data_IF_069647377370
#
_entry.id   IF_069647377370
#
_cell.length_a   1.000
_cell.length_b   1.000
_cell.length_c   1.000
_cell.angle_alpha   90.00
_cell.angle_beta   90.00
_cell.angle_gamma   90.00
#
_symmetry.space_group_name_H-M   'P 1'
#
loop_
_entity.id
_entity.type
_entity.pdbx_description
1 polymer ?
#
# COMPACT_ATOMS: atom_id res chain seq x y z
N UNK A 1 114.87 62.41 121.13
CA UNK A 1 115.51 62.43 119.82
C UNK A 1 114.16 61.28 119.10
N UNK A 2 113.67 61.87 118.18
CA UNK A 2 111.74 61.28 117.73
C UNK A 2 112.28 59.82 117.66
N UNK A 3 111.10 59.04 118.08
CA UNK A 3 111.15 57.53 118.11
C UNK A 3 110.64 57.41 116.38
N UNK A 4 111.71 56.27 115.53
CA UNK A 4 110.91 55.97 114.82
C UNK A 4 109.71 54.71 114.32
N UNK A 5 109.73 54.48 115.18
CA UNK A 5 108.45 52.95 115.00
C UNK A 5 106.80 53.79 114.82
N UNK A 6 106.27 55.11 115.18
CA UNK A 6 105.61 55.66 114.92
C UNK A 6 105.52 56.20 114.15
N UNK A 7 106.32 56.87 112.84
CA UNK A 7 106.55 56.91 111.48
C UNK A 7 106.28 55.86 110.81
N UNK A 8 107.08 54.48 110.91
CA UNK A 8 106.20 53.53 110.38
C UNK A 8 104.75 52.49 110.69
N UNK A 9 104.74 52.79 111.76
CA UNK A 9 102.81 52.61 112.12
C UNK A 9 102.27 53.35 111.33
N UNK A 10 102.47 54.50 111.64
CA UNK A 10 101.51 55.88 110.61
C UNK A 10 101.37 55.45 108.95
N UNK A 11 102.71 54.95 108.36
CA UNK A 11 102.98 54.84 107.54
C UNK A 11 102.00 53.11 106.65
N UNK A 12 101.86 52.20 107.24
CA UNK A 12 101.08 51.08 107.48
C UNK A 12 99.88 51.16 107.48
N UNK A 13 99.21 52.33 108.12
CA UNK A 13 97.89 52.85 108.51
C UNK A 13 97.69 53.40 107.32
N UNK A 14 98.49 54.37 106.99
CA UNK A 14 98.18 55.04 105.97
C UNK A 14 98.03 54.07 104.43
N UNK A 15 99.21 52.86 104.37
CA UNK A 15 98.80 52.39 103.01
C UNK A 15 97.55 51.30 103.30
N UNK A 16 97.05 50.59 104.20
CA UNK A 16 95.84 50.43 104.49
C UNK A 16 94.79 50.87 104.15
N UNK A 17 94.57 52.57 104.10
CA UNK A 17 93.24 53.28 104.59
C UNK A 17 93.39 53.35 102.80
N UNK A 18 94.92 53.75 102.32
CA UNK A 18 94.69 53.96 100.92
C UNK A 18 94.50 52.38 99.36
N UNK A 19 94.52 51.42 100.51
CA UNK A 19 94.30 49.98 99.83
C UNK A 19 92.32 50.34 100.15
N UNK A 20 92.12 50.17 101.14
CA UNK A 20 90.75 50.02 101.28
C UNK A 20 89.94 51.32 100.63
N UNK A 21 90.40 52.67 100.67
CA UNK A 21 89.84 53.51 99.52
C UNK A 21 89.95 53.09 98.16
N UNK A 22 90.84 52.42 97.67
CA UNK A 22 91.45 51.72 96.31
C UNK A 22 90.16 50.79 95.89
N UNK A 23 90.00 49.83 96.63
CA UNK A 23 88.99 48.71 97.07
C UNK A 23 87.74 49.26 97.00
N UNK A 24 87.19 50.04 97.55
CA UNK A 24 85.88 51.15 97.58
C UNK A 24 85.84 51.83 95.91
N UNK A 25 86.55 52.68 96.02
CA UNK A 25 86.77 53.24 94.46
C UNK A 25 86.52 52.35 93.29
N UNK A 26 87.48 51.01 93.30
CA UNK A 26 87.24 50.22 92.61
C UNK A 26 85.88 49.38 92.56
N UNK A 27 85.53 49.23 93.40
CA UNK A 27 84.30 48.19 93.37
C UNK A 27 82.91 49.23 92.90
N UNK A 28 82.93 50.57 93.47
CA UNK A 28 82.16 51.40 93.11
C UNK A 28 82.13 51.49 91.61
N UNK A 29 83.17 51.82 90.86
CA UNK A 29 83.89 51.85 89.45
C UNK A 29 83.52 50.80 88.49
N UNK A 30 83.14 49.14 89.53
CA UNK A 30 83.16 48.18 88.49
C UNK A 30 81.49 47.96 88.37
N UNK A 31 80.79 48.23 89.48
CA UNK A 31 79.55 48.17 89.87
C UNK A 31 78.63 48.73 88.48
N UNK A 32 78.80 50.63 88.62
CA UNK A 32 78.49 51.47 87.85
C UNK A 32 78.88 51.34 86.61
N UNK A 33 80.37 50.75 86.13
CA UNK A 33 80.50 49.87 85.09
C UNK A 33 79.56 49.17 84.77
N UNK A 34 79.01 48.03 85.60
CA UNK A 34 78.19 46.73 85.40
C UNK A 34 76.68 47.29 85.08
N UNK A 35 76.06 48.08 85.63
CA UNK A 35 75.00 48.70 85.75
C UNK A 35 75.00 49.51 84.63
N UNK A 36 75.69 50.75 84.05
CA UNK A 36 75.59 50.93 82.72
C UNK A 36 75.42 49.93 81.29
N UNK A 37 76.36 48.31 81.88
CA UNK A 37 76.35 47.28 80.83
C UNK A 37 74.96 46.79 80.37
N UNK A 38 74.82 46.25 81.50
CA UNK A 38 73.11 46.22 81.91
C UNK A 38 72.18 47.32 81.32
N UNK A 39 72.02 48.73 81.19
CA UNK A 39 71.15 49.56 81.34
C UNK A 39 71.82 49.43 79.70
N UNK A 40 72.67 49.02 78.84
CA UNK A 40 72.71 49.49 77.70
C UNK A 40 72.47 48.04 76.88
N UNK A 41 72.35 46.68 77.48
CA UNK A 41 72.04 45.65 76.93
C UNK A 41 70.67 45.27 77.05
N UNK A 42 70.15 46.50 78.36
CA UNK A 42 68.44 46.08 78.45
C UNK A 42 67.72 47.26 76.79
N UNK A 43 69.02 48.65 77.31
CA UNK A 43 68.42 49.46 75.91
C UNK A 43 68.39 49.05 74.68
N UNK A 44 69.49 47.91 73.94
CA UNK A 44 69.82 47.23 73.17
C UNK A 44 68.41 45.94 72.93
N UNK A 45 68.35 45.33 73.70
CA UNK A 45 67.86 44.42 73.66
C UNK A 45 65.86 44.95 73.33
N UNK A 46 65.30 46.23 74.32
CA UNK A 46 64.07 46.95 73.99
C UNK A 46 64.28 47.57 72.67
N UNK A 47 65.20 47.90 71.78
CA UNK A 47 65.48 48.57 70.65
C UNK A 47 64.83 47.53 69.98
N UNK A 48 65.67 46.53 69.75
CA UNK A 48 65.52 45.04 68.93
C UNK A 48 64.42 44.39 69.15
N UNK A 49 63.82 44.55 70.07
CA UNK A 49 62.22 43.75 70.80
C UNK A 49 61.69 44.86 69.31
N UNK A 50 61.28 46.38 69.69
CA UNK A 50 60.87 47.07 69.11
C UNK A 50 61.31 47.02 67.70
N UNK A 51 61.83 47.04 66.85
CA UNK A 51 62.46 46.24 65.52
C UNK A 51 61.37 44.89 65.51
N UNK A 52 62.06 44.12 65.71
CA UNK A 52 61.53 42.59 65.73
C UNK A 52 59.34 43.04 65.75
N UNK A 53 58.93 43.91 66.40
CA UNK A 53 57.62 44.00 66.75
C UNK A 53 56.95 45.11 65.94
N UNK A 54 57.81 45.90 65.17
CA UNK A 54 57.40 46.87 63.90
C UNK A 54 58.00 45.99 62.74
N UNK A 55 58.70 45.25 62.78
CA UNK A 55 58.76 44.08 61.42
C UNK A 55 57.89 43.51 60.72
N UNK A 56 57.41 42.67 62.44
CA UNK A 56 56.24 41.70 62.07
C UNK A 56 54.84 42.45 62.06
N UNK A 57 54.67 43.78 62.56
CA UNK A 57 53.39 44.52 61.83
C UNK A 57 53.71 45.04 60.49
N UNK A 58 54.76 44.97 59.69
CA UNK A 58 54.86 45.78 58.56
C UNK A 58 54.54 44.52 57.94
N UNK A 59 55.06 43.52 58.35
CA UNK A 59 55.01 42.17 57.22
C UNK A 59 53.55 41.36 57.79
N UNK A 60 52.68 41.34 58.59
CA UNK A 60 51.32 41.00 58.59
C UNK A 60 50.55 42.15 57.91
N UNK A 61 50.61 43.83 58.19
CA UNK A 61 50.05 43.98 57.16
C UNK A 61 49.88 44.16 55.93
N UNK A 62 51.44 43.99 55.49
CA UNK A 62 51.61 43.66 53.41
C UNK A 62 50.90 41.82 53.68
N UNK A 63 50.73 40.90 54.45
CA UNK A 63 50.53 39.85 54.11
C UNK A 63 49.00 40.30 53.98
N UNK A 64 48.06 40.65 55.46
CA UNK A 64 46.80 41.26 55.17
C UNK A 64 46.50 41.91 53.73
N UNK A 65 47.14 42.93 53.07
CA UNK A 65 46.99 43.44 51.85
C UNK A 65 47.13 42.79 50.92
N UNK A 66 48.04 41.85 50.44
CA UNK A 66 48.12 40.61 49.64
C UNK A 66 47.56 39.90 49.57
N UNK A 67 46.60 39.62 50.56
CA UNK A 67 45.93 38.63 50.86
C UNK A 67 44.69 39.02 50.23
N UNK A 68 43.83 40.27 50.33
CA UNK A 68 42.65 41.28 49.68
C UNK A 68 42.80 41.68 48.38
N UNK A 69 44.17 41.68 47.84
CA UNK A 69 44.39 41.97 46.60
C UNK A 69 44.32 40.74 45.69
N UNK A 70 44.74 39.82 46.38
CA UNK A 70 44.22 38.14 45.86
C UNK A 70 43.11 37.69 45.97
N UNK A 71 42.44 37.87 46.98
CA UNK A 71 40.65 37.52 46.93
C UNK A 71 40.05 38.43 45.92
N UNK A 72 40.86 39.62 45.83
CA UNK A 72 39.65 40.35 44.62
C UNK A 72 39.77 40.69 43.06
N UNK A 73 41.17 39.79 43.09
CA UNK A 73 41.93 39.46 41.63
C UNK A 73 40.87 37.85 41.05
N UNK A 74 40.88 36.69 42.17
CA UNK A 74 40.90 35.90 42.23
C UNK A 74 38.67 35.91 42.51
N UNK A 75 38.29 37.05 42.75
CA UNK A 75 36.65 37.44 42.49
C UNK A 75 36.45 38.02 41.05
N UNK A 76 37.20 39.30 40.44
CA UNK A 76 37.46 39.26 39.18
C UNK A 76 37.20 38.29 38.19
N UNK A 77 38.22 37.27 38.22
CA UNK A 77 38.29 36.20 37.23
C UNK A 77 36.93 35.45 36.93
N UNK A 78 36.61 34.94 38.57
CA UNK A 78 35.10 34.02 38.97
C UNK A 78 34.03 35.20 38.22
N UNK A 79 34.04 36.26 38.39
CA UNK A 79 32.89 37.19 37.61
C UNK A 79 33.23 37.31 36.33
N UNK A 80 34.23 37.28 36.11
CA UNK A 80 34.50 37.37 34.03
C UNK A 80 33.92 35.84 33.32
N UNK A 81 34.47 34.84 34.05
CA UNK A 81 34.02 33.66 33.68
C UNK A 81 32.40 33.27 33.96
N UNK A 82 31.79 33.44 34.83
CA UNK A 82 30.14 33.46 35.04
C UNK A 82 29.70 34.90 33.92
N UNK A 83 30.07 35.74 33.70
CA UNK A 83 29.67 36.76 32.18
C UNK A 83 29.85 36.34 31.43
N UNK A 84 30.81 35.50 30.95
CA UNK A 84 30.56 34.54 30.09
C UNK A 84 29.81 33.54 29.50
N UNK A 85 29.98 32.54 30.76
CA UNK A 85 28.81 31.39 30.95
C UNK A 85 27.59 32.13 30.83
N UNK A 86 27.02 32.92 31.77
CA UNK A 86 25.59 33.48 31.67
C UNK A 86 25.57 34.06 30.04
N UNK A 87 26.29 34.86 29.37
CA UNK A 87 25.98 35.55 28.13
C UNK A 87 25.82 33.92 27.17
N UNK A 88 26.86 33.11 27.67
CA UNK A 88 26.73 31.59 26.74
C UNK A 88 25.21 31.21 26.68
N UNK A 89 24.77 31.15 27.80
CA UNK A 89 23.52 30.43 28.34
C UNK A 89 22.41 30.99 27.78
N UNK A 90 22.50 32.86 27.75
CA UNK A 90 21.12 33.90 27.31
C UNK A 90 21.27 33.68 25.55
N UNK A 91 22.80 33.33 24.85
CA UNK A 91 22.44 33.00 23.50
C UNK A 91 21.88 32.19 22.79
N UNK A 92 22.22 31.00 23.77
CA UNK A 92 21.82 29.81 23.57
C UNK A 92 20.13 29.30 23.89
N UNK A 93 19.61 30.14 24.92
CA UNK A 93 18.21 30.28 25.18
C UNK A 93 17.73 31.06 23.94
N UNK A 94 18.28 31.94 23.42
CA UNK A 94 17.44 33.03 22.66
C UNK A 94 17.59 32.04 21.26
N UNK A 95 18.62 31.58 21.30
CA UNK A 95 18.53 30.60 19.38
C UNK A 95 17.79 29.70 19.50
N UNK A 96 16.96 28.62 20.61
CA UNK A 96 16.30 27.76 20.99
C UNK A 96 14.65 28.23 21.00
N UNK A 97 14.92 29.77 21.66
CA UNK A 97 13.19 30.44 21.57
C UNK A 97 13.24 30.65 20.21
N UNK A 98 14.15 31.24 18.86
CA UNK A 98 13.62 31.48 17.56
C UNK A 98 13.41 30.45 16.80
N UNK A 99 14.08 28.99 17.19
CA UNK A 99 13.67 27.81 16.65
C UNK A 99 12.03 27.59 17.06
N UNK A 100 12.02 27.31 18.30
CA UNK A 100 10.44 27.16 18.68
C UNK A 100 9.37 27.79 17.98
N UNK A 101 9.97 29.06 17.98
CA UNK A 101 9.15 30.21 17.05
C UNK A 101 8.75 30.56 15.44
N UNK A 102 9.97 29.54 15.07
CA UNK A 102 9.95 29.06 13.65
C UNK A 102 8.62 27.98 13.15
N UNK A 103 9.27 26.91 14.60
CA UNK A 103 7.88 25.96 14.24
C UNK A 103 6.80 26.18 14.80
N UNK A 104 6.37 26.68 15.66
CA UNK A 104 5.25 27.16 16.05
C UNK A 104 4.45 27.85 14.69
N UNK A 105 5.55 28.76 14.21
CA UNK A 105 4.73 29.48 12.69
C UNK A 105 4.76 28.82 11.90
N UNK A 106 5.02 27.42 11.71
CA UNK A 106 4.73 26.86 10.89
C UNK A 106 4.19 25.69 10.82
N UNK A 107 3.58 25.21 12.35
CA UNK A 107 2.46 24.56 12.33
C UNK A 107 0.92 25.53 12.35
N UNK A 108 1.09 26.39 13.18
CA UNK A 108 -0.17 27.32 12.66
C UNK A 108 -0.18 27.32 11.13
N UNK A 109 0.57 27.82 9.93
CA UNK A 109 0.44 27.69 8.65
C UNK A 109 -0.27 26.37 8.56
N UNK A 110 0.27 25.06 8.97
CA UNK A 110 -0.24 23.98 8.27
C UNK A 110 -1.82 23.81 9.00
N UNK A 111 -2.30 24.41 10.41
CA UNK A 111 -3.15 23.77 10.92
C UNK A 111 -4.18 24.80 9.68
N UNK A 112 -3.67 26.19 9.34
CA UNK A 112 -4.95 27.19 8.76
C UNK A 112 -4.88 26.55 7.07
N UNK A 113 -4.08 25.70 6.64
CA UNK A 113 -3.94 25.05 5.60
C UNK A 113 -5.28 23.69 5.69
N UNK A 114 -4.58 23.00 6.93
CA UNK A 114 -5.93 22.03 7.06
C UNK A 114 -7.65 22.53 7.29
N UNK A 115 -7.25 23.39 8.27
CA UNK A 115 -8.56 24.11 8.13
C UNK A 115 -9.58 24.07 7.21
N UNK A 116 -8.76 24.80 6.02
CA UNK A 116 -9.14 25.28 4.68
C UNK A 116 -9.28 24.29 4.41
N UNK A 117 -8.96 22.51 3.95
CA UNK A 117 -9.37 22.01 3.35
C UNK A 117 -10.11 21.00 3.51
N UNK A 118 -10.13 21.09 4.91
CA UNK A 118 -11.74 20.33 5.94
C UNK A 118 -13.29 20.81 5.21
N UNK A 119 -12.90 22.73 5.54
CA UNK A 119 -14.13 23.36 5.05
C UNK A 119 -14.51 23.00 3.72
N UNK A 120 -13.43 22.79 2.76
CA UNK A 120 -13.55 22.63 1.38
C UNK A 120 -13.89 21.54 1.43
N UNK A 121 -13.87 20.06 1.87
CA UNK A 121 -14.23 18.57 2.03
C UNK A 121 -15.48 18.62 2.75
N UNK A 122 -15.71 19.36 3.04
CA UNK A 122 -17.10 19.19 4.23
C UNK A 122 -18.13 19.79 2.80
N UNK A 123 -17.97 20.85 2.31
CA UNK A 123 -18.77 21.87 1.42
C UNK A 123 -19.41 20.49 0.14
N UNK A 124 -17.55 20.02 -0.30
CA UNK A 124 -17.73 18.94 -1.27
C UNK A 124 -18.98 18.37 -1.03
N UNK A 125 -18.67 17.53 0.48
CA UNK A 125 -19.69 16.47 0.78
C UNK A 125 -21.02 17.00 0.70
N UNK A 126 -21.34 18.15 1.35
CA UNK A 126 -23.00 18.42 1.33
C UNK A 126 -23.62 18.31 0.02
N UNK A 127 -22.27 18.94 -0.98
CA UNK A 127 -23.05 19.48 -2.56
C UNK A 127 -23.32 17.80 -2.89
N UNK A 128 -22.49 16.96 -2.98
CA UNK A 128 -22.51 15.61 -3.31
C UNK A 128 -24.10 15.06 -2.70
N UNK A 129 -24.57 14.73 -1.02
CA UNK A 129 -25.00 14.52 -0.64
C UNK A 129 -26.75 15.05 -0.91
N UNK A 130 -26.56 16.34 -1.63
CA UNK A 130 -27.99 16.88 -2.22
C UNK A 130 -28.12 16.57 -3.54
N UNK A 131 -26.85 16.28 -4.27
CA UNK A 131 -26.95 15.88 -5.23
C UNK A 131 -27.40 14.25 -5.60
N UNK A 132 -27.59 13.34 -4.41
CA UNK A 132 -27.31 11.79 -4.12
C UNK A 132 -28.86 11.56 -4.13
N UNK A 133 -29.50 12.84 -3.03
CA UNK A 133 -31.08 13.31 -2.51
C UNK A 133 -31.77 13.52 -3.93
N UNK A 134 -31.27 14.56 -5.07
CA UNK A 134 -32.14 14.67 -5.78
C UNK A 134 -31.88 13.63 -6.98
N UNK A 135 -30.85 12.84 -7.16
CA UNK A 135 -31.05 11.47 -8.08
C UNK A 135 -32.17 10.73 -8.16
N UNK A 136 -31.67 10.34 -6.25
CA UNK A 136 -32.99 9.06 -5.78
C UNK A 136 -34.12 9.78 -6.19
N UNK A 137 -34.67 10.84 -5.91
CA UNK A 137 -35.98 11.14 -5.98
C UNK A 137 -36.42 11.20 -7.67
N UNK A 138 -35.25 11.87 -8.21
CA UNK A 138 -35.86 11.56 -9.59
C UNK A 138 -35.95 10.45 -10.48
N UNK A 139 -35.23 9.34 -9.95
CA UNK A 139 -35.12 7.69 -10.17
C UNK A 139 -36.85 7.25 -9.72
N UNK A 140 -37.11 7.59 -8.50
CA UNK A 140 -38.34 6.98 -7.87
C UNK A 140 -39.53 7.71 -9.00
N UNK A 141 -39.17 9.21 -9.24
CA UNK A 141 -40.59 9.85 -10.14
C UNK A 141 -40.73 9.25 -11.46
N UNK A 142 -39.57 8.30 -11.72
CA UNK A 142 -39.04 8.09 -13.35
C UNK A 142 -39.58 6.53 -13.35
N UNK A 143 -39.55 5.85 -12.55
CA UNK A 143 -40.01 4.72 -11.73
C UNK A 143 -41.49 4.61 -11.58
N UNK A 144 -41.88 5.99 -11.68
CA UNK A 144 -43.94 5.85 -11.47
C UNK A 144 -43.85 6.23 -12.63
N UNK A 145 -43.55 6.88 -13.23
CA UNK A 145 -44.02 7.40 -14.77
C UNK A 145 -43.96 6.37 -15.42
N UNK A 146 -42.82 5.47 -15.71
CA UNK A 146 -42.60 4.33 -16.24
C UNK A 146 -43.65 3.46 -16.22
N UNK A 147 -43.66 3.08 -14.71
CA UNK A 147 -45.09 2.36 -14.35
C UNK A 147 -46.61 2.60 -14.66
N UNK A 148 -46.72 4.07 -14.58
CA UNK A 148 -47.62 4.82 -15.22
C UNK A 148 -48.10 4.55 -17.20
N UNK A 149 -46.65 4.54 -17.46
CA UNK A 149 -46.62 4.65 -18.96
C UNK A 149 -47.23 3.20 -19.51
N UNK A 150 -46.78 2.08 -18.94
CA UNK A 150 -46.89 0.87 -19.13
C UNK A 150 -48.82 0.81 -18.57
N UNK A 151 -48.54 0.90 -18.03
CA UNK A 151 -50.18 1.00 -17.34
C UNK A 151 -51.16 1.38 -18.44
N UNK A 152 -50.86 2.68 -18.95
CA UNK A 152 -51.76 3.52 -20.02
C UNK A 152 -52.05 2.71 -21.17
N UNK A 153 -50.64 1.93 -21.63
CA UNK A 153 -50.32 1.39 -22.67
C UNK A 153 -51.32 0.18 -23.12
N UNK A 154 -51.24 -0.92 -21.74
CA UNK A 154 -52.05 -1.93 -21.39
C UNK A 154 -53.32 -1.81 -21.43
N UNK A 155 -53.87 -0.56 -20.98
CA UNK A 155 -55.26 0.25 -21.10
C UNK A 155 -55.12 0.35 -22.42
N UNK A 156 -54.69 1.05 -23.40
CA UNK A 156 -55.19 1.44 -24.51
C UNK A 156 -54.94 0.13 -25.81
N UNK A 157 -54.06 -0.66 -25.61
CA UNK A 157 -54.24 -1.90 -26.32
C UNK A 157 -55.31 -2.65 -25.90
N UNK A 158 -55.67 -2.49 -24.46
CA UNK A 158 -56.60 -3.40 -24.38
C UNK A 158 -56.63 -5.03 -23.91
N UNK A 159 -55.20 -5.34 -23.94
CA UNK A 159 -54.82 -6.58 -23.17
C UNK A 159 -53.64 -6.11 -22.63
N UNK A 160 -53.02 -7.10 -21.75
CA UNK A 160 -52.12 -6.74 -20.81
C UNK A 160 -50.29 -6.99 -21.78
N UNK A 161 -49.20 -6.61 -21.37
CA UNK A 161 -48.20 -6.95 -22.03
C UNK A 161 -47.71 -8.44 -21.78
N UNK A 162 -48.19 -9.21 -20.83
CA UNK A 162 -48.11 -10.58 -20.49
C UNK A 162 -49.32 -11.49 -21.74
N UNK A 163 -50.66 -11.08 -21.34
CA UNK A 163 -51.40 -11.36 -21.76
C UNK A 163 -51.40 -11.41 -23.80
N UNK A 164 -50.31 -10.12 -24.26
CA UNK A 164 -49.81 -10.46 -25.46
C UNK A 164 -48.78 -11.21 -25.88
N UNK A 165 -47.86 -11.30 -25.05
CA UNK A 165 -47.30 -12.08 -25.31
C UNK A 165 -47.92 -13.64 -25.54
N UNK A 166 -48.78 -14.17 -24.41
CA UNK A 166 -49.22 -15.66 -24.27
C UNK A 166 -50.21 -15.71 -25.95
N UNK A 167 -50.77 -14.24 -26.30
CA UNK A 167 -51.99 -14.72 -27.53
C UNK A 167 -50.80 -14.76 -28.75
N UNK A 168 -49.47 -13.94 -29.02
CA UNK A 168 -48.40 -14.50 -29.83
C UNK A 168 -48.23 -15.33 -29.82
N UNK A 169 -47.66 -16.36 -29.05
CA UNK A 169 -47.06 -17.15 -28.76
C UNK A 169 -48.13 -18.60 -29.26
N UNK A 170 -49.29 -18.14 -28.79
CA UNK A 170 -50.70 -19.03 -29.15
C UNK A 170 -50.81 -19.24 -30.64
N UNK A 171 -50.78 -17.96 -31.78
CA UNK A 171 -51.15 -17.90 -32.82
C UNK A 171 -49.83 -18.30 -33.20
N UNK A 172 -48.31 -18.12 -33.29
CA UNK A 172 -47.68 -18.97 -33.71
C UNK A 172 -47.57 -20.90 -33.69
N UNK A 173 -48.43 -21.08 -32.48
CA UNK A 173 -47.99 -22.23 -32.43
C UNK A 173 -49.31 -23.14 -33.38
N UNK A 174 -50.60 -22.11 -33.48
CA UNK A 174 -51.61 -22.55 -34.33
C UNK A 174 -51.13 -22.61 -35.95
N UNK A 175 -50.04 -21.71 -36.68
CA UNK A 175 -49.91 -21.27 -37.61
C UNK A 175 -49.00 -22.48 -37.97
N UNK A 176 -47.81 -22.50 -36.97
CA UNK A 176 -46.51 -23.69 -37.12
C UNK A 176 -47.69 -25.40 -37.43
N UNK A 177 -48.17 -25.41 -36.72
CA UNK A 177 -49.38 -26.52 -36.51
C UNK A 177 -49.73 -26.63 -37.68
N UNK A 178 -50.80 -25.58 -38.62
CA UNK A 178 -51.36 -25.70 -39.86
C UNK A 178 -50.38 -25.83 -40.85
N UNK A 179 -49.33 -25.51 -40.89
CA UNK A 179 -47.75 -25.40 -41.67
C UNK A 179 -47.57 -27.34 -42.25
N UNK A 180 -47.30 -27.31 -40.32
CA UNK A 180 -47.38 -28.49 -40.95
C UNK A 180 -48.37 -29.98 -41.52
N UNK A 181 -49.39 -29.79 -40.97
CA UNK A 181 -50.47 -30.70 -41.50
C UNK A 181 -50.44 -30.12 -43.42
N UNK A 182 -50.12 -28.83 -43.76
CA UNK A 182 -50.23 -28.97 -45.17
C UNK A 182 -49.50 -29.78 -45.92
N UNK A 183 -48.01 -29.65 -44.85
CA UNK A 183 -46.57 -30.42 -45.19
C UNK A 183 -46.80 -31.79 -45.32
N UNK A 184 -47.54 -32.28 -44.36
CA UNK A 184 -48.06 -33.89 -44.41
C UNK A 184 -48.82 -34.25 -45.45
N UNK A 185 -49.77 -33.17 -45.80
CA UNK A 185 -51.13 -33.41 -46.69
C UNK A 185 -50.03 -33.83 -48.12
N UNK A 186 -48.63 -32.75 -48.27
CA UNK A 186 -48.17 -32.77 -49.32
C UNK A 186 -47.24 -33.84 -49.84
N UNK A 187 -46.54 -34.16 -48.32
CA UNK A 187 -45.90 -35.75 -48.40
C UNK A 187 -46.71 -36.54 -49.17
N UNK A 188 -47.68 -37.19 -48.61
CA UNK A 188 -48.39 -38.27 -48.87
C UNK A 188 -49.04 -37.90 -49.95
N UNK A 189 -49.59 -36.70 -50.66
CA UNK A 189 -49.42 -36.89 -52.26
C UNK A 189 -48.78 -37.37 -53.28
N UNK A 190 -47.72 -36.57 -52.63
CA UNK A 190 -46.47 -36.99 -53.36
C UNK A 190 -46.21 -38.77 -53.32
N UNK A 191 -46.13 -39.55 -52.58
CA UNK A 191 -45.83 -40.24 -51.68
C UNK A 191 -46.59 -41.29 -53.00
N UNK A 192 -48.13 -41.17 -52.62
CA UNK A 192 -49.05 -41.54 -53.37
C UNK A 192 -49.00 -41.44 -55.32
N UNK A 193 -48.10 -40.12 -55.33
CA UNK A 193 -48.27 -39.83 -57.14
C UNK A 193 -47.17 -40.86 -57.20
N UNK A 194 -46.08 -40.60 -56.64
CA UNK A 194 -44.47 -41.76 -56.53
C UNK A 194 -45.43 -43.38 -56.60
N UNK A 195 -45.71 -43.88 -55.51
CA UNK A 195 -46.30 -45.25 -55.65
C UNK A 195 -46.75 -45.55 -57.02
N UNK A 196 -47.88 -44.81 -57.35
CA UNK A 196 -48.91 -45.26 -58.31
C UNK A 196 -47.80 -45.40 -59.78
N UNK A 197 -46.78 -44.23 -59.70
CA UNK A 197 -45.82 -44.20 -60.82
C UNK A 197 -45.38 -45.54 -60.91
N UNK A 198 -44.82 -45.74 -59.88
CA UNK A 198 -43.78 -47.05 -59.48
C UNK A 198 -44.31 -48.10 -59.74
N UNK A 199 -45.72 -48.71 -59.18
CA UNK A 199 -47.01 -49.81 -59.78
C UNK A 199 -47.16 -49.32 -61.20
N UNK A 200 -47.37 -48.86 -61.94
CA UNK A 200 -47.63 -48.53 -63.45
C UNK A 200 -46.19 -49.40 -63.92
N UNK A 201 -45.19 -48.60 -63.66
CA UNK A 201 -43.85 -49.20 -64.04
C UNK A 201 -43.39 -50.68 -64.25
N UNK A 202 -43.80 -51.22 -62.93
CA UNK A 202 -44.13 -52.65 -62.95
C UNK A 202 -44.66 -53.55 -63.37
N UNK A 203 -45.84 -52.76 -63.65
CA UNK A 203 -47.18 -53.82 -63.94
C UNK A 203 -46.60 -53.76 -65.10
N UNK A 204 -46.51 -52.54 -66.26
CA UNK A 204 -45.79 -52.29 -67.49
C UNK A 204 -44.27 -54.01 -67.95
N UNK A 205 -43.50 -53.57 -67.10
CA UNK A 205 -42.27 -54.54 -66.81
C UNK A 205 -42.71 -56.12 -66.92
N UNK A 206 -43.84 -56.62 -66.00
CA UNK A 206 -44.00 -57.85 -65.99
C UNK A 206 -44.72 -58.08 -66.98
N UNK A 207 -45.79 -57.40 -68.10
CA UNK A 207 -46.53 -57.57 -69.03
C UNK A 207 -45.63 -57.91 -70.23
N UNK A 208 -44.18 -56.63 -70.44
CA UNK A 208 -43.36 -56.69 -71.25
C UNK A 208 -42.70 -58.13 -71.12
N UNK A 209 -42.41 -59.09 -70.42
CA UNK A 209 -41.51 -59.96 -70.00
C UNK A 209 -42.36 -61.27 -70.14
N UNK A 210 -43.81 -61.52 -69.74
CA UNK A 210 -44.85 -62.47 -69.60
C UNK A 210 -45.93 -62.48 -71.21
N UNK A 211 -45.34 -61.43 -71.85
CA UNK A 211 -46.10 -61.32 -73.03
C UNK A 211 -45.63 -62.18 -74.36
N UNK A 212 -44.40 -62.44 -74.24
CA UNK A 212 -44.31 -63.11 -75.58
C UNK A 212 -44.37 -64.53 -75.11
N UNK A 213 -44.08 -65.53 -74.03
CA UNK A 213 -44.00 -66.40 -73.55
C UNK A 213 -46.15 -66.80 -73.60
N UNK A 214 -46.62 -66.15 -73.04
CA UNK A 214 -48.22 -66.32 -73.62
C UNK A 214 -48.56 -66.51 -75.12
N UNK A 215 -48.08 -65.44 -75.87
CA UNK A 215 -48.27 -65.46 -77.23
C UNK A 215 -47.72 -66.67 -77.98
N UNK A 216 -46.53 -67.34 -77.58
CA UNK A 216 -46.51 -68.84 -78.03
C UNK A 216 -47.23 -70.11 -77.83
N UNK A 217 -47.51 -69.73 -76.03
CA UNK A 217 -48.43 -71.04 -75.72
C UNK A 217 -49.92 -71.01 -76.41
N UNK A 218 -50.07 -69.53 -76.80
CA UNK A 218 -51.59 -69.39 -77.20
C UNK A 218 -52.14 -69.79 -78.61
N UNK A 219 -50.59 -69.13 -79.42
CA UNK A 219 -50.84 -69.64 -81.05
C UNK A 219 -50.70 -71.05 -81.63
N UNK A 220 -49.53 -71.65 -80.98
CA UNK A 220 -48.82 -72.78 -81.12
C UNK A 220 -50.12 -74.27 -80.42
N UNK A 221 -50.74 -74.67 -82.10
CA UNK A 221 -51.62 -75.52 -81.29
C UNK A 221 -50.82 -76.84 -82.38
N UNK A 222 -50.53 -78.25 -81.43
CA UNK A 222 -50.24 -79.79 -82.33
C UNK A 222 -51.38 -80.38 -82.62
N UNK A 223 -51.15 -80.95 -83.45
CA UNK A 223 -52.66 -81.78 -84.21
C UNK A 223 -51.62 -83.20 -84.88
N UNK A 224 -51.95 -84.53 -84.27
CA UNK A 224 -51.27 -85.47 -84.70
C UNK A 224 -52.04 -86.46 -85.56
N UNK A 225 -51.22 -86.76 -86.47
CA UNK A 225 -51.37 -87.25 -87.92
C UNK A 225 -51.57 -88.96 -87.58
N UNK A 226 -52.46 -89.36 -88.07
CA UNK A 226 -52.70 -90.59 -87.54
C UNK A 226 -51.46 -92.13 -88.76
N UNK A 227 -51.45 -91.51 -89.69
CA UNK A 227 -50.23 -92.17 -90.38
C UNK A 227 -49.73 -91.01 -91.35
N UNK A 228 -48.46 -91.66 -92.21
CA UNK A 228 -47.59 -90.83 -93.23
C UNK A 228 -48.48 -90.58 -94.36
N UNK A 229 -49.27 -91.20 -94.73
CA UNK A 229 -49.90 -91.51 -96.15
C UNK A 229 -50.54 -89.86 -95.88
N UNK A 230 -51.71 -89.56 -94.84
CA UNK A 230 -52.45 -88.67 -94.32
C UNK A 230 -51.36 -87.95 -94.74
N UNK A 231 -49.91 -87.27 -94.11
CA UNK A 231 -48.80 -86.66 -94.24
C UNK A 231 -48.55 -86.31 -95.89
N UNK A 232 -48.17 -87.27 -96.53
CA UNK A 232 -48.33 -87.45 -97.70
C UNK A 232 -48.74 -86.64 -98.74
N UNK A 233 -50.45 -86.61 -98.08
CA UNK A 233 -51.86 -85.77 -99.22
C UNK A 233 -51.85 -84.54 -98.31
N UNK A 234 -51.47 -84.03 -97.07
CA UNK A 234 -51.49 -83.06 -96.31
C UNK A 234 -50.29 -81.85 -96.95
N UNK A 235 -48.88 -82.52 -97.68
CA UNK A 235 -47.84 -81.76 -98.06
C UNK A 235 -48.39 -81.54 -99.35
N UNK A 236 -49.00 -82.46 -100.44
CA UNK A 236 -49.47 -82.58 -101.67
C UNK A 236 -48.13 -82.45 -102.13
N UNK A 237 -47.86 -82.77 -103.76
CA UNK A 237 -47.26 -83.03 -104.38
C UNK A 237 -45.93 -81.50 -104.42
N UNK A 238 -45.21 -81.71 -104.89
CA UNK A 238 -44.33 -80.00 -104.31
C UNK A 238 -44.81 -79.22 -103.16
N UNK A 239 -45.46 -79.97 -102.40
CA UNK A 239 -45.71 -78.69 -100.99
C UNK A 239 -47.37 -77.91 -101.52
N UNK A 240 -47.71 -78.28 -102.60
CA UNK A 240 -48.79 -77.63 -103.22
C UNK A 240 -49.97 -77.20 -101.98
N UNK A 241 -50.28 -78.36 -101.78
CA UNK A 241 -51.69 -78.60 -100.83
C UNK A 241 -50.98 -77.91 -99.39
N UNK A 242 -50.23 -78.53 -98.64
CA UNK A 242 -50.08 -77.40 -97.35
C UNK A 242 -49.41 -75.61 -98.04
N UNK A 243 -49.32 -75.22 -98.43
CA UNK A 243 -49.17 -73.73 -99.48
C UNK A 243 -50.59 -73.17 -99.46
N UNK A 244 -51.18 -74.00 -99.83
CA UNK A 244 -52.79 -73.82 -100.17
C UNK A 244 -53.69 -73.24 -98.81
N UNK A 245 -53.35 -74.75 -97.99
CA UNK A 245 -53.71 -74.44 -96.92
C UNK A 245 -53.27 -72.90 -96.18
N UNK A 246 -51.94 -73.07 -96.01
CA UNK A 246 -51.35 -71.64 -94.93
C UNK A 246 -51.49 -70.73 -96.18
N UNK A 247 -52.13 -70.34 -96.75
CA UNK A 247 -52.55 -69.09 -97.41
C UNK A 247 -54.14 -68.71 -97.08
N UNK A 248 -54.94 -69.83 -97.01
CA UNK A 248 -56.12 -69.91 -96.89
C UNK A 248 -56.49 -69.70 -95.46
N UNK A 249 -55.58 -70.00 -94.37
CA UNK A 249 -56.20 -69.91 -93.19
C UNK A 249 -55.35 -69.09 -92.36
N UNK A 250 -54.17 -68.78 -93.15
CA UNK A 250 -52.79 -67.69 -92.49
C UNK A 250 -52.22 -68.17 -91.54
N UNK A 251 -52.50 -69.53 -91.22
CA UNK A 251 -51.24 -69.79 -89.84
C UNK A 251 -50.28 -70.45 -90.80
N UNK A 252 -48.68 -70.59 -90.04
CA UNK A 252 -47.54 -71.59 -90.79
C UNK A 252 -48.24 -72.59 -90.02
N UNK A 253 -47.19 -73.77 -90.67
CA UNK A 253 -47.89 -75.82 -90.39
C UNK A 253 -46.92 -76.10 -90.66
N UNK A 254 -46.07 -76.02 -89.35
CA UNK A 254 -44.46 -76.91 -89.14
C UNK A 254 -45.01 -78.70 -89.08
N UNK A 255 -44.59 -79.22 -90.02
CA UNK A 255 -44.54 -80.61 -90.15
C UNK A 255 -43.72 -81.46 -89.40
N UNK A 256 -43.25 -81.95 -87.86
CA UNK A 256 -42.47 -82.46 -87.30
C UNK A 256 -42.85 -84.13 -88.07
#
# INVERSE_FOLDING_TARGET
MTNPAWLSAAGMLLFAIAGAVFLFIGRKLGRNAELRRQQAAQATAEESAKRIVGEAHREAESLRKTAVLSGKEELIKLREEWEVEARGRREEVEREERRVDEREGQLNRKYDLLEQRERDTNRRAEIVATHERGLTQKQQELEKLVGEEKRRLEQLAGISATDAKAELMHRMEEEAQADAANRIREIRETAKRNAEREAKKIIALAIQRIAAEQSVEATVSAVSLPNDEMKGRIIGREGRNIRAFELATGVDVIID
#
